data_IF_400348958134
#
_entry.id   IF_400348958134
#
_cell.length_a   1.000
_cell.length_b   1.000
_cell.length_c   1.000
_cell.angle_alpha   90.00
_cell.angle_beta   90.00
_cell.angle_gamma   90.00
#
_symmetry.space_group_name_H-M   'P 1'
#
loop_
_entity.id
_entity.type
_entity.pdbx_description
1 polymer ?
#
# COMPACT_ATOMS: atom_id res chain seq x y z
N UNK A 1 10.13 -0.12 -5.59
CA UNK A 1 8.83 0.77 -4.93
C UNK A 1 7.79 -0.18 -4.54
N UNK A 2 7.60 -0.04 -3.14
CA UNK A 2 6.09 -0.41 -2.81
C UNK A 2 4.88 0.21 -2.56
N UNK A 3 4.26 -0.72 -2.99
CA UNK A 3 2.55 0.75 -2.99
C UNK A 3 1.15 -0.14 -2.27
N UNK A 4 1.01 1.35 -0.76
CA UNK A 4 0.28 0.53 0.17
C UNK A 4 -0.78 0.64 -0.51
N UNK A 5 -2.40 -0.07 -0.36
CA UNK A 5 -3.61 0.02 -0.29
C UNK A 5 -4.26 1.37 -0.42
N UNK A 6 -4.32 1.89 0.54
CA UNK A 6 -4.28 3.44 0.48
C UNK A 6 -4.37 4.65 -1.09
N UNK A 7 -3.00 3.89 -1.85
CA UNK A 7 -2.83 4.72 -2.71
C UNK A 7 -3.67 4.00 -4.48
N UNK A 8 -3.53 3.14 -4.15
CA UNK A 8 -4.20 2.28 -5.33
C UNK A 8 -5.99 2.69 -5.45
N UNK A 9 -6.62 2.61 -3.86
CA UNK A 9 -7.54 3.35 -3.43
C UNK A 9 -7.95 4.51 -4.35
N UNK A 10 -7.42 5.10 -3.84
CA UNK A 10 -7.00 6.76 -4.16
C UNK A 10 -7.22 7.12 -5.58
N UNK A 11 -6.29 6.21 -6.81
CA UNK A 11 -6.39 5.75 -7.87
C UNK A 11 -7.80 5.71 -8.22
N UNK A 12 -8.41 4.34 -7.86
CA UNK A 12 -9.53 3.84 -8.40
C UNK A 12 -10.57 4.67 -7.95
N UNK A 13 -10.64 5.47 -7.30
CA UNK A 13 -11.81 6.25 -6.40
C UNK A 13 -11.35 7.75 -6.98
N UNK A 14 -10.57 7.52 -8.00
CA UNK A 14 -10.54 9.02 -8.64
C UNK A 14 -10.02 10.35 -7.67
N UNK A 15 -9.14 10.29 -6.57
CA UNK A 15 -9.13 11.28 -5.76
C UNK A 15 -8.28 12.03 -6.07
N UNK A 16 -8.27 13.48 -5.23
CA UNK A 16 -7.62 14.58 -5.83
C UNK A 16 -6.22 14.37 -5.95
N UNK A 17 -5.02 12.86 -5.26
CA UNK A 17 -3.70 12.82 -5.21
C UNK A 17 -3.79 11.97 -6.50
N UNK A 18 -4.67 11.64 -7.63
CA UNK A 18 -5.04 10.42 -8.18
C UNK A 18 -3.64 10.59 -9.18
N UNK A 19 -3.68 11.85 -9.91
CA UNK A 19 -2.54 12.46 -11.13
C UNK A 19 -0.96 12.18 -10.37
N UNK A 20 -0.89 12.43 -9.13
CA UNK A 20 0.44 12.74 -8.71
C UNK A 20 1.14 11.25 -8.50
N UNK A 21 0.47 10.06 -7.70
CA UNK A 21 0.46 8.68 -7.77
C UNK A 21 0.36 7.88 -8.77
N UNK A 22 -0.08 8.25 -9.62
CA UNK A 22 0.01 7.57 -11.55
C UNK A 22 1.49 7.94 -11.66
N UNK A 23 1.82 9.30 -11.49
CA UNK A 23 3.04 9.53 -11.94
C UNK A 23 4.11 8.87 -11.35
N UNK A 24 4.13 8.83 -10.12
CA UNK A 24 4.83 8.32 -8.92
C UNK A 24 5.27 7.12 -9.80
N UNK A 25 3.71 5.71 -10.16
CA UNK A 25 4.04 4.69 -10.30
C UNK A 25 5.00 4.54 -11.42
N UNK A 26 4.62 5.46 -12.33
CA UNK A 26 4.95 5.35 -13.92
C UNK A 26 6.87 5.52 -14.16
N UNK A 27 7.36 6.64 -13.24
CA UNK A 27 8.29 6.79 -13.27
C UNK A 27 9.16 6.01 -12.26
N UNK A 28 9.20 5.03 -11.59
CA UNK A 28 9.36 4.04 -10.68
C UNK A 28 9.85 2.62 -12.09
N UNK A 29 11.25 2.24 -11.44
CA UNK A 29 11.71 0.76 -12.55
C UNK A 29 11.17 -0.19 -12.17
N UNK A 30 10.42 -0.35 -10.95
CA UNK A 30 9.88 -1.48 -10.57
C UNK A 30 8.93 -1.57 -9.61
N UNK A 31 7.52 -1.91 -9.84
CA UNK A 31 6.59 -1.35 -8.22
C UNK A 31 6.40 -2.68 -8.26
N UNK A 32 5.83 -3.09 -6.95
CA UNK A 32 4.87 -4.23 -6.52
C UNK A 32 4.17 -4.08 -5.38
N UNK A 33 3.05 -4.75 -4.93
CA UNK A 33 2.21 -4.36 -3.86
C UNK A 33 2.24 -6.07 -3.27
N UNK A 34 1.83 -5.75 -1.84
CA UNK A 34 1.49 -7.05 -1.40
C UNK A 34 1.00 -8.11 -0.94
N UNK A 35 0.58 -9.35 -1.25
CA UNK A 35 -0.37 -10.09 -1.66
C UNK A 35 -1.87 -9.68 -0.12
N UNK A 36 -1.44 -9.11 0.89
CA UNK A 36 -2.13 -8.67 1.60
C UNK A 36 -2.67 -7.08 1.37
N UNK A 37 -1.97 -6.42 1.02
CA UNK A 37 -2.48 -5.26 0.18
C UNK A 37 -3.41 -4.83 -1.58
N UNK A 38 -3.11 -6.39 -2.03
CA UNK A 38 -3.97 -7.13 -2.90
C UNK A 38 -5.03 -7.05 -2.31
N UNK A 39 -5.59 -8.28 -1.40
CA UNK A 39 -6.70 -8.62 -0.87
C UNK A 39 -7.30 -7.55 -0.25
N UNK A 40 -6.86 -5.97 0.23
CA UNK A 40 -7.05 -5.60 1.05
C UNK A 40 -8.26 -3.99 0.10
N UNK A 41 -7.44 -4.19 -0.89
CA UNK A 41 -7.96 -3.06 -2.00
C UNK A 41 -9.39 -3.86 -2.54
N UNK A 42 -8.94 -5.20 -2.80
CA UNK A 42 -10.58 -6.19 -3.43
C UNK A 42 -11.55 -5.99 -2.68
N UNK A 43 -11.36 -6.03 -1.16
CA UNK A 43 -12.33 -6.05 -0.38
C UNK A 43 -12.74 -4.78 -0.38
N UNK A 44 -12.15 -3.42 -0.27
CA UNK A 44 -12.72 -2.05 -0.59
C UNK A 44 -13.22 -2.15 -1.41
N UNK A 45 -13.17 -2.45 -2.89
CA UNK A 45 -13.37 -2.37 -4.22
C UNK A 45 -14.72 -2.97 -4.24
N UNK A 46 -14.71 -4.56 -4.05
CA UNK A 46 -15.74 -5.67 -4.18
C UNK A 46 -17.22 -5.46 -3.14
N UNK A 47 -16.46 -4.62 -1.94
CA UNK A 47 -17.69 -4.60 -1.42
C UNK A 47 -18.29 -3.17 -1.77
N UNK A 48 -18.36 -2.42 -2.18
CA UNK A 48 -18.88 -1.40 -3.09
C UNK A 48 -19.79 -1.94 -4.25
N UNK A 49 -20.14 -3.25 -4.57
CA UNK A 49 -20.95 -4.07 -5.23
C UNK A 49 -21.38 -3.62 -6.82
N UNK A 50 -20.03 -2.97 -7.52
CA UNK A 50 -19.67 -2.00 -8.54
C UNK A 50 -18.97 -3.02 -9.51
N UNK A 51 -19.42 -4.34 -10.29
CA UNK A 51 -18.85 -4.84 -11.03
C UNK A 51 -17.89 -4.19 -12.49
N UNK A 52 -17.90 -2.95 -12.35
CA UNK A 52 -17.20 -2.08 -13.48
C UNK A 52 -16.07 -1.54 -12.52
N UNK A 53 -15.58 -1.42 -11.40
CA UNK A 53 -15.05 -1.35 -10.48
C UNK A 53 -14.30 -2.29 -10.50
N UNK A 54 -14.89 -2.93 -9.99
CA UNK A 54 -13.88 -4.77 -9.69
C UNK A 54 -13.34 -5.12 -10.61
N UNK A 55 -13.30 -4.88 -11.77
CA UNK A 55 -12.87 -5.21 -13.45
C UNK A 55 -11.39 -4.21 -13.38
N UNK A 56 -11.67 -3.16 -12.88
CA UNK A 56 -10.95 -1.56 -13.32
C UNK A 56 -10.09 -1.62 -12.51
N UNK A 57 -10.01 -2.78 -11.39
CA UNK A 57 -8.97 -2.75 -10.42
C UNK A 57 -7.74 -3.54 -10.52
N UNK A 58 -8.20 -5.12 -11.77
CA UNK A 58 -7.06 -5.80 -12.08
C UNK A 58 -6.42 -5.33 -13.24
N UNK A 59 -6.72 -4.86 -14.26
CA UNK A 59 -6.58 -3.96 -15.61
C UNK A 59 -5.71 -2.83 -14.95
N UNK A 60 -5.77 -2.01 -13.56
CA UNK A 60 -5.18 -0.90 -13.30
C UNK A 60 -4.15 -1.66 -13.23
N UNK A 61 -3.80 -2.78 -12.17
CA UNK A 61 -2.31 -2.99 -11.57
C UNK A 61 -1.63 -3.84 -13.29
N UNK A 62 -2.27 -4.45 -13.89
CA UNK A 62 -1.81 -4.70 -15.35
C UNK A 62 -1.23 -3.59 -15.97
N UNK A 63 -2.15 -3.07 -16.15
CA UNK A 63 -1.59 -1.78 -17.03
C UNK A 63 -0.69 -0.94 -16.91
N UNK A 64 -0.12 -0.87 -15.15
CA UNK A 64 0.71 -0.41 -14.52
C UNK A 64 2.11 -0.85 -14.43
N UNK A 65 1.74 -2.11 -14.47
CA UNK A 65 2.80 -3.39 -14.35
C UNK A 65 3.20 -3.40 -12.78
N UNK A 66 2.12 -3.47 -11.82
CA UNK A 66 2.28 -3.86 -10.53
C UNK A 66 2.35 -5.05 -10.23
N UNK A 67 3.26 -5.53 -9.71
CA UNK A 67 3.03 -7.32 -9.47
C UNK A 67 3.07 -7.33 -7.66
N UNK A 68 2.16 -8.36 -8.41
CA UNK A 68 1.81 -8.83 -6.54
C UNK A 68 2.71 -9.76 -5.96
N UNK A 69 3.02 -9.55 -4.73
CA UNK A 69 4.05 -10.24 -4.32
C UNK A 69 4.03 -10.94 -2.58
N UNK A 70 4.42 -12.35 -2.51
CA UNK A 70 3.85 -12.80 -1.57
C UNK A 70 4.13 -11.82 0.31
N UNK A 71 3.32 -12.52 0.69
CA UNK A 71 3.17 -11.72 1.96
C UNK A 71 4.69 -12.60 2.85
N UNK A 72 5.67 -12.38 3.19
CA UNK A 72 6.50 -14.01 3.89
C UNK A 72 6.03 -13.79 5.19
N UNK A 73 6.59 -14.81 5.67
CA UNK A 73 6.64 -14.83 7.58
C UNK A 73 7.44 -14.28 8.21
N UNK A 74 8.42 -13.74 7.54
CA UNK A 74 9.62 -12.48 7.90
C UNK A 74 9.25 -11.45 7.85
N UNK A 75 8.19 -10.70 7.08
CA UNK A 75 7.73 -9.84 6.69
C UNK A 75 6.80 -9.69 7.83
N UNK A 76 6.02 -10.75 8.02
CA UNK A 76 4.89 -10.66 9.19
C UNK A 76 5.70 -10.69 10.64
N UNK A 77 6.77 -10.66 10.62
CA UNK A 77 7.65 -10.65 12.16
C UNK A 77 8.18 -8.88 12.59
N UNK A 78 8.61 -8.47 10.73
CA UNK A 78 8.64 -6.79 11.31
C UNK A 78 7.17 -6.52 10.74
N UNK A 79 6.35 -6.63 10.49
CA UNK A 79 4.85 -6.08 10.57
C UNK A 79 4.53 -6.05 11.84
N UNK A 80 4.62 -7.04 12.49
CA UNK A 80 4.36 -6.95 14.25
C UNK A 80 4.80 -6.26 14.92
N UNK A 81 6.54 -5.75 14.78
CA UNK A 81 7.48 -5.61 15.61
C UNK A 81 6.86 -3.57 15.26
N UNK A 82 6.68 -3.39 13.95
CA UNK A 82 5.95 -2.13 13.72
C UNK A 82 4.39 -2.09 14.04
N UNK A 83 3.79 -2.89 14.14
CA UNK A 83 2.78 -2.73 15.13
C UNK A 83 2.61 -1.87 16.52
N UNK A 84 3.96 -2.81 17.33
CA UNK A 84 4.14 -2.56 18.18
C UNK A 84 4.69 -0.88 18.77
N UNK A 85 5.41 -0.57 17.73
CA UNK A 85 6.13 0.74 17.85
C UNK A 85 5.11 1.92 17.19
N UNK A 86 4.70 1.18 16.22
CA UNK A 86 4.09 2.48 15.33
C UNK A 86 2.53 2.62 15.43
N UNK A 87 1.81 1.27 15.64
CA UNK A 87 0.14 0.74 15.28
C UNK A 87 -0.32 1.70 16.28
N UNK A 88 -1.91 1.42 16.31
CA UNK A 88 -3.44 1.79 16.82
C UNK A 88 -3.05 1.43 18.03
N UNK A 89 -3.14 1.80 18.82
CA UNK A 89 -3.20 1.81 20.18
C UNK A 89 -1.80 1.65 21.35
N UNK A 90 -0.60 1.77 20.47
CA UNK A 90 0.66 2.15 20.42
C UNK A 90 0.69 3.46 21.64
N UNK A 91 -0.18 4.37 21.27
CA UNK A 91 0.13 5.71 21.70
C UNK A 91 1.08 6.38 20.69
N UNK A 92 1.77 6.05 19.30
CA UNK A 92 2.47 6.52 18.45
C UNK A 92 1.44 7.16 17.89
N UNK A 93 1.79 8.61 17.02
CA UNK A 93 1.02 9.12 15.73
C UNK A 93 0.67 8.37 14.80
N UNK A 94 1.66 7.62 14.24
CA UNK A 94 1.71 7.12 13.27
C UNK A 94 0.30 5.60 12.90
N UNK A 95 -0.17 5.54 13.93
CA UNK A 95 -1.35 4.84 14.27
C UNK A 95 -1.72 3.56 13.06
N UNK A 96 0.07 2.95 12.82
CA UNK A 96 -0.64 1.85 11.63
C UNK A 96 -1.40 0.71 12.17
N UNK A 97 -2.67 0.40 10.96
CA UNK A 97 -3.41 -0.28 11.04
C UNK A 97 -2.88 -1.69 10.19
N UNK A 98 -3.43 -2.54 10.31
CA UNK A 98 -2.97 -4.19 10.02
C UNK A 98 -2.21 -4.17 8.33
N UNK A 99 -2.72 -3.25 7.54
CA UNK A 99 -2.58 -3.60 6.37
C UNK A 99 -1.33 -2.66 6.28
N UNK A 100 -1.08 -1.49 6.77
CA UNK A 100 0.11 -0.58 6.30
C UNK A 100 0.98 -1.66 7.51
N UNK A 101 1.12 -2.14 7.99
CA UNK A 101 2.34 -2.70 8.69
C UNK A 101 2.93 -3.80 7.95
N UNK A 102 1.92 -4.42 6.82
CA UNK A 102 2.78 -5.12 6.24
C UNK A 102 3.13 -4.57 4.90
N UNK A 103 2.18 -3.41 4.25
CA UNK A 103 3.29 -2.21 3.27
C UNK A 103 4.21 -2.01 3.86
N UNK A 104 4.52 -1.72 5.24
CA UNK A 104 5.72 -0.87 5.81
C UNK A 104 7.00 -1.90 5.67
N UNK A 105 6.45 -3.31 6.22
CA UNK A 105 7.51 -4.21 6.51
C UNK A 105 7.96 -4.71 5.22
N UNK A 106 7.22 -4.65 4.01
CA UNK A 106 7.90 -5.26 2.51
C UNK A 106 8.53 -4.06 2.56
N UNK A 107 8.54 -2.52 1.91
CA UNK A 107 9.57 -1.46 2.26
C UNK A 107 10.67 -1.57 2.43
N UNK A 108 10.57 -1.62 3.95
CA UNK A 108 11.54 -1.62 4.65
C UNK A 108 12.75 -2.99 4.66
N UNK A 109 12.12 -3.75 4.77
CA UNK A 109 12.91 -5.23 4.13
C UNK A 109 13.50 -5.12 2.58
N UNK A 110 12.62 -4.64 1.88
CA UNK A 110 13.69 -4.68 0.41
C UNK A 110 14.17 -3.49 0.45
N UNK A 111 14.26 -2.34 0.74
CA UNK A 111 15.38 -1.25 1.13
C UNK A 111 14.74 -0.29 0.09
N UNK A 112 13.50 -0.24 -0.42
CA UNK A 112 12.89 0.58 -1.30
C UNK A 112 11.84 1.53 -0.69
N UNK A 113 11.29 2.35 -1.78
CA UNK A 113 10.39 3.42 -0.80
C UNK A 113 9.22 2.55 -0.97
N UNK A 114 7.73 3.58 -0.16
CA UNK A 114 6.93 3.42 -0.01
C UNK A 114 5.35 4.07 -0.58
N UNK A 115 5.04 4.20 -1.22
CA UNK A 115 4.17 4.82 -2.15
C UNK A 115 2.12 4.64 -1.15
N UNK A 116 2.03 5.72 -0.81
CA UNK A 116 1.21 5.78 -0.26
C UNK A 116 0.31 7.15 -0.63
N UNK A 117 -1.49 6.79 0.47
CA UNK A 117 -1.93 8.25 0.47
C UNK A 117 -2.04 8.29 2.33
N UNK A 118 -2.02 9.59 2.69
CA UNK A 118 -2.37 10.36 3.98
C UNK A 118 -1.27 10.66 5.14
N UNK A 119 -1.20 10.45 6.04
CA UNK A 119 -0.47 10.79 7.19
C UNK A 119 0.34 9.58 7.81
N UNK A 120 -1.07 8.35 7.82
CA UNK A 120 -0.18 7.29 8.89
C UNK A 120 0.99 7.03 8.72
N UNK A 121 2.29 6.91 7.64
CA UNK A 121 3.30 6.66 7.64
C UNK A 121 4.45 7.93 7.56
N UNK A 122 4.24 9.19 7.20
CA UNK A 122 4.78 10.57 7.64
C UNK A 122 5.98 10.19 9.14
N UNK A 123 5.03 9.65 10.77
CA UNK A 123 5.62 9.79 11.43
C UNK A 123 6.66 8.07 11.32
N UNK A 124 6.92 7.45 11.30
CA UNK A 124 8.04 6.39 10.68
C UNK A 124 8.90 6.38 9.93
N UNK A 125 9.76 5.56 10.21
CA UNK A 125 11.20 5.71 9.11
C UNK A 125 11.61 5.08 7.95
N UNK A 126 9.85 4.85 7.51
CA UNK A 126 9.83 4.11 5.95
C UNK A 126 10.29 5.36 5.02
N UNK A 127 10.51 4.96 3.99
CA UNK A 127 11.47 6.20 3.21
C UNK A 127 9.99 6.47 2.26
N UNK A 128 9.36 7.35 2.12
CA UNK A 128 8.18 7.89 1.32
C UNK A 128 8.75 7.89 -0.18
N UNK A 129 7.60 7.51 -1.57
CA UNK A 129 7.81 7.90 -2.45
C UNK A 129 7.62 9.02 -3.08
N UNK A 130 7.07 9.70 -2.49
CA UNK A 130 6.64 11.62 -2.92
C UNK A 130 6.73 12.17 -1.59
#
# INVERSE_FOLDING_TARGET
MIVDSSAIVAILLAEPERQVLLEAIQQAPEVAMTAASYLEVGMVVDGRGNPVLSRQYDALLEALGIEVVDTTAEQARVARAAHRDFGRGSGHPARLNFGHCLSYAAAVQDGVPLLFKGDDFIHTDVTPAL
#
